data_IF_911729552556
#
_entry.id   IF_911729552556
#
_cell.length_a   1.000
_cell.length_b   1.000
_cell.length_c   1.000
_cell.angle_alpha   90.00
_cell.angle_beta   90.00
_cell.angle_gamma   90.00
#
_symmetry.space_group_name_H-M   'P 1'
#
loop_
_entity.id
_entity.type
_entity.pdbx_description
1 polymer ?
#
# COMPACT_ATOMS: atom_id res chain seq x y z
N UNK A 1 7.33 -27.76 -38.67
CA UNK A 1 8.12 -27.02 -37.54
C UNK A 1 8.42 -25.17 -37.25
N UNK A 2 8.53 -24.82 -38.26
CA UNK A 2 8.73 -23.26 -38.20
C UNK A 2 7.55 -22.43 -38.02
N UNK A 3 6.02 -22.72 -38.09
CA UNK A 3 4.90 -22.17 -37.32
C UNK A 3 4.93 -21.91 -36.40
N UNK A 4 5.33 -22.15 -35.09
CA UNK A 4 5.53 -22.07 -34.04
C UNK A 4 6.97 -21.29 -33.84
N UNK A 5 7.99 -21.47 -34.44
CA UNK A 5 9.40 -20.72 -34.21
C UNK A 5 8.94 -19.10 -34.26
N UNK A 6 7.99 -18.86 -35.26
CA UNK A 6 7.76 -17.08 -35.36
C UNK A 6 6.78 -16.86 -34.40
N UNK A 7 5.70 -17.47 -33.67
CA UNK A 7 4.99 -17.46 -32.12
C UNK A 7 5.65 -17.03 -31.46
N UNK A 8 7.06 -17.93 -30.84
CA UNK A 8 7.93 -17.40 -29.90
C UNK A 8 8.55 -16.22 -30.36
N UNK A 9 9.02 -16.04 -31.43
CA UNK A 9 10.09 -14.80 -31.50
C UNK A 9 8.81 -13.74 -31.34
N UNK A 10 7.70 -13.46 -31.58
CA UNK A 10 6.77 -12.48 -31.26
C UNK A 10 5.93 -12.30 -29.82
N UNK A 11 6.18 -13.58 -29.27
CA UNK A 11 5.87 -13.23 -27.85
C UNK A 11 7.25 -12.70 -27.02
N UNK A 12 8.59 -13.23 -27.44
CA UNK A 12 9.78 -12.24 -26.82
C UNK A 12 10.00 -11.15 -27.29
N UNK A 13 9.15 -10.60 -28.71
CA UNK A 13 9.35 -9.24 -28.75
C UNK A 13 8.66 -8.26 -27.80
N UNK A 14 7.30 -8.89 -27.83
CA UNK A 14 6.52 -7.88 -26.56
C UNK A 14 7.25 -8.05 -25.27
N UNK A 15 7.30 -8.68 -24.97
CA UNK A 15 8.38 -9.06 -23.44
C UNK A 15 9.12 -8.32 -23.52
N UNK A 16 9.81 -7.61 -24.42
CA UNK A 16 11.17 -6.23 -24.58
C UNK A 16 10.72 -4.85 -24.82
N UNK A 17 8.97 -4.50 -25.08
CA UNK A 17 8.07 -3.22 -24.81
C UNK A 17 7.47 -3.30 -23.68
N UNK A 18 8.25 -3.56 -22.71
CA UNK A 18 7.78 -3.66 -21.24
C UNK A 18 8.60 -3.22 -20.16
N UNK A 19 9.94 -2.88 -20.35
CA UNK A 19 11.09 -2.57 -19.55
C UNK A 19 11.32 -1.07 -19.83
N UNK A 20 10.53 -0.40 -20.82
CA UNK A 20 10.96 1.19 -21.29
C UNK A 20 10.67 2.04 -20.76
N UNK A 21 9.86 2.28 -19.41
CA UNK A 21 9.51 3.58 -19.19
C UNK A 21 10.30 4.32 -18.67
N UNK A 22 11.44 5.10 -19.16
CA UNK A 22 12.35 6.18 -18.42
C UNK A 22 11.25 7.23 -18.19
N UNK A 23 11.41 7.15 -16.56
CA UNK A 23 10.81 8.64 -15.75
C UNK A 23 12.24 9.17 -15.12
N UNK A 24 11.86 10.64 -15.96
CA UNK A 24 13.13 11.46 -15.83
C UNK A 24 13.19 11.70 -14.27
N UNK A 25 14.28 12.33 -13.97
CA UNK A 25 14.37 13.26 -12.83
C UNK A 25 14.07 14.17 -12.37
N UNK A 26 13.13 14.54 -12.02
CA UNK A 26 13.03 16.26 -11.50
C UNK A 26 14.13 17.27 -11.05
N UNK A 27 13.87 16.50 -9.75
CA UNK A 27 15.78 16.71 -8.74
C UNK A 27 16.42 15.42 -8.21
N UNK A 28 17.54 16.25 -7.30
CA UNK A 28 18.03 15.33 -6.67
C UNK A 28 18.09 15.84 -5.05
N UNK A 29 17.76 15.20 -3.59
CA UNK A 29 18.64 15.57 -2.79
C UNK A 29 20.00 14.74 -2.01
N UNK A 30 20.70 15.20 -1.72
CA UNK A 30 21.57 13.79 -1.25
C UNK A 30 21.80 12.34 -1.97
N UNK A 31 22.25 12.43 -3.35
CA UNK A 31 22.29 11.35 -4.53
C UNK A 31 20.83 10.69 -4.49
N UNK A 32 20.12 11.07 -3.85
CA UNK A 32 18.28 10.69 -3.92
C UNK A 32 18.01 11.19 -5.03
N UNK A 33 17.26 10.46 -6.38
CA UNK A 33 16.56 11.17 -7.30
C UNK A 33 15.57 11.32 -6.86
N UNK A 34 14.62 11.90 -7.16
CA UNK A 34 13.16 12.53 -7.05
C UNK A 34 12.49 12.46 -8.83
N UNK A 35 11.66 11.83 -9.06
CA UNK A 35 11.38 11.60 -10.78
C UNK A 35 10.06 11.94 -10.49
N UNK A 36 9.45 12.98 -12.07
CA UNK A 36 9.03 13.38 -12.66
C UNK A 36 7.71 12.51 -12.22
N UNK A 37 7.48 10.73 -12.38
CA UNK A 37 6.31 10.80 -11.87
C UNK A 37 6.20 10.66 -10.26
N UNK A 38 6.82 10.40 -9.67
CA UNK A 38 6.81 10.37 -8.03
C UNK A 38 5.78 11.98 -7.69
N UNK A 39 7.18 12.89 -8.16
CA UNK A 39 6.61 14.13 -7.37
C UNK A 39 4.82 14.51 -8.24
N UNK A 40 4.53 14.15 -9.50
CA UNK A 40 3.15 13.79 -9.95
C UNK A 40 1.87 12.84 -8.95
N UNK A 41 2.81 11.87 -8.54
CA UNK A 41 1.73 11.31 -7.83
C UNK A 41 1.23 12.02 -6.60
N UNK A 42 2.59 12.02 -5.90
CA UNK A 42 1.76 12.86 -4.81
C UNK A 42 1.08 14.89 -4.40
N UNK A 43 1.85 15.19 -5.83
CA UNK A 43 0.63 16.25 -6.38
C UNK A 43 -0.60 15.76 -6.47
N UNK A 44 -1.13 14.63 -7.29
CA UNK A 44 -2.35 14.49 -7.40
C UNK A 44 -2.70 13.87 -6.46
N UNK A 45 -2.33 13.18 -5.56
CA UNK A 45 -2.74 12.66 -3.96
C UNK A 45 -3.19 13.78 -3.06
N UNK A 46 -2.20 14.69 -3.52
CA UNK A 46 -2.01 15.91 -2.39
C UNK A 46 -3.53 16.93 -2.53
N UNK A 47 -3.88 17.20 -4.08
CA UNK A 47 -4.75 17.76 -4.59
C UNK A 47 -6.43 17.08 -4.87
N UNK A 48 -6.38 15.61 -4.66
CA UNK A 48 -7.78 14.99 -5.36
C UNK A 48 -8.01 14.97 -5.98
N UNK A 49 -9.09 15.27 -6.65
CA UNK A 49 -9.81 15.55 -8.18
C UNK A 49 -10.04 16.66 -8.31
N UNK A 50 -9.13 17.55 -7.81
CA UNK A 50 -8.90 18.69 -7.89
C UNK A 50 -7.66 19.96 -8.21
N UNK A 51 -6.83 18.58 -8.86
CA UNK A 51 -5.33 19.15 -9.59
C UNK A 51 -5.56 20.68 -10.84
N UNK A 52 -5.34 21.82 -10.19
CA UNK A 52 -5.66 22.60 -11.40
C UNK A 52 -4.48 22.64 -12.42
N UNK A 53 -3.30 21.86 -12.44
CA UNK A 53 -1.51 21.79 -12.93
C UNK A 53 -1.16 23.63 -13.19
N UNK A 54 -1.76 24.42 -13.02
CA UNK A 54 -1.33 26.06 -13.37
C UNK A 54 0.25 25.62 -12.81
N UNK A 55 0.83 26.42 -13.66
CA UNK A 55 1.97 26.75 -13.51
C UNK A 55 2.72 27.31 -11.91
N UNK A 56 1.77 27.73 -11.70
CA UNK A 56 1.98 28.53 -10.11
C UNK A 56 1.69 27.36 -9.21
N UNK A 57 0.44 26.62 -9.24
CA UNK A 57 -0.06 25.73 -8.25
C UNK A 57 1.45 24.62 -8.36
N UNK A 58 1.78 24.23 -9.37
CA UNK A 58 3.08 23.27 -9.34
C UNK A 58 4.08 23.52 -9.24
N UNK A 59 4.89 24.95 -9.24
CA UNK A 59 5.76 25.66 -8.72
C UNK A 59 6.10 25.79 -7.03
N UNK A 60 4.59 26.02 -6.75
CA UNK A 60 4.17 26.00 -5.29
C UNK A 60 4.49 24.61 -4.18
N UNK A 61 3.85 23.54 -4.86
CA UNK A 61 4.03 21.90 -4.68
C UNK A 61 5.00 21.64 -4.51
N UNK A 62 6.07 22.28 -5.50
CA UNK A 62 7.17 21.46 -6.02
C UNK A 62 8.41 22.61 -5.01
N UNK A 63 8.39 23.38 -4.55
CA UNK A 63 8.46 24.09 -3.44
C UNK A 63 8.79 23.51 -2.78
N UNK A 64 7.25 22.96 -1.97
CA UNK A 64 6.88 22.45 -0.64
C UNK A 64 7.49 21.38 -0.42
N UNK A 65 7.42 20.55 -1.59
CA UNK A 65 8.03 19.37 -1.66
C UNK A 65 10.00 18.91 -1.62
N UNK A 66 10.52 19.93 -2.54
CA UNK A 66 11.74 19.98 -2.33
C UNK A 66 12.10 20.39 -0.79
N UNK A 67 11.66 21.34 0.22
CA UNK A 67 12.00 21.33 1.19
C UNK A 67 11.45 20.44 2.12
N UNK A 68 10.47 19.31 2.07
CA UNK A 68 9.74 18.23 2.91
C UNK A 68 11.16 17.27 2.60
N UNK A 69 11.92 16.90 1.32
CA UNK A 69 12.54 15.93 0.80
C UNK A 69 14.23 16.68 1.45
N UNK A 70 14.41 17.75 1.52
CA UNK A 70 15.63 18.88 2.16
C UNK A 70 15.48 17.80 3.83
N UNK A 71 14.47 18.03 4.83
CA UNK A 71 14.32 17.80 5.71
C UNK A 71 14.42 16.80 5.88
N UNK A 72 13.44 15.67 5.22
CA UNK A 72 14.08 13.74 5.33
C UNK A 72 15.37 13.26 4.93
N UNK A 73 16.09 14.09 4.53
CA UNK A 73 17.68 14.18 4.42
C UNK A 73 18.29 14.46 5.71
N UNK A 74 17.97 15.63 5.97
CA UNK A 74 18.51 15.95 7.14
C UNK A 74 18.50 15.34 8.55
N UNK A 75 17.21 14.75 8.70
CA UNK A 75 16.70 13.62 10.01
C UNK A 75 17.47 12.67 9.35
N UNK A 76 17.32 12.05 8.59
CA UNK A 76 18.14 10.59 8.70
C UNK A 76 19.86 11.08 8.35
N UNK A 77 20.46 12.11 8.20
CA UNK A 77 21.97 12.46 8.42
C UNK A 77 21.83 12.48 9.79
N UNK A 78 21.13 12.95 10.74
CA UNK A 78 21.32 12.91 12.39
C UNK A 78 21.00 11.55 12.94
N UNK A 79 20.29 10.54 12.02
CA UNK A 79 19.92 9.28 12.37
C UNK A 79 18.73 9.23 13.25
N UNK A 80 17.82 9.65 12.96
CA UNK A 80 16.31 10.45 13.46
C UNK A 80 16.00 9.03 13.27
N UNK A 81 16.18 8.45 11.98
CA UNK A 81 14.90 7.03 11.57
C UNK A 81 15.24 6.05 11.99
N UNK A 82 16.31 5.71 13.30
CA UNK A 82 16.83 4.93 14.35
C UNK A 82 16.51 4.47 15.34
N UNK A 83 15.32 5.73 15.82
CA UNK A 83 15.11 6.17 17.23
C UNK A 83 14.23 4.84 17.56
N UNK A 84 13.77 4.33 18.45
CA UNK A 84 13.15 3.10 19.27
C UNK A 84 11.71 3.56 18.91
N UNK A 85 11.22 4.89 19.37
CA UNK A 85 10.13 5.38 19.39
C UNK A 85 9.35 5.47 18.11
N UNK A 86 10.25 5.60 16.71
CA UNK A 86 9.68 5.91 16.07
C UNK A 86 9.63 4.64 14.91
N UNK A 87 10.42 3.69 15.18
CA UNK A 87 10.53 2.07 14.74
C UNK A 87 9.26 1.78 14.82
N UNK A 88 8.76 2.10 16.89
CA UNK A 88 7.62 1.43 17.12
C UNK A 88 6.40 1.36 16.45
N UNK A 89 6.63 3.38 15.99
CA UNK A 89 5.17 3.50 15.42
C UNK A 89 5.45 3.16 13.99
N UNK A 90 6.25 3.62 13.05
CA UNK A 90 6.12 2.62 12.09
C UNK A 90 5.98 1.47 11.67
N UNK A 91 6.00 0.50 12.80
CA UNK A 91 5.95 -0.64 12.61
C UNK A 91 4.22 -0.85 12.91
N UNK A 92 3.09 0.11 13.78
CA UNK A 92 2.32 -0.10 14.21
C UNK A 92 1.19 0.49 12.82
N UNK A 93 1.61 1.39 12.50
CA UNK A 93 1.67 1.51 10.63
C UNK A 93 1.47 0.51 10.02
N UNK A 94 2.56 -0.06 9.60
CA UNK A 94 2.16 -1.46 8.97
C UNK A 94 1.85 -2.16 9.12
N UNK A 95 0.98 -2.28 10.46
CA UNK A 95 0.77 -3.85 10.55
C UNK A 95 -0.47 -3.16 10.60
N UNK A 96 -1.37 -2.02 10.57
CA UNK A 96 -2.87 -1.55 10.60
C UNK A 96 -3.12 -1.16 9.13
N UNK A 97 -2.14 -1.47 8.03
CA UNK A 97 -2.33 -1.10 7.12
C UNK A 97 -2.39 -2.62 6.69
N UNK A 98 -1.31 -3.74 6.44
CA UNK A 98 -1.50 -5.08 6.41
C UNK A 98 -2.69 -5.81 6.82
N UNK A 99 -3.47 -5.64 8.03
CA UNK A 99 -4.77 -5.64 7.81
C UNK A 99 -5.82 -5.58 6.82
N UNK A 100 -5.45 -4.29 6.30
CA UNK A 100 -6.86 -3.82 5.35
C UNK A 100 -6.69 -4.51 4.29
N UNK A 101 -5.01 -4.85 3.79
CA UNK A 101 -4.26 -5.57 2.54
C UNK A 101 -5.02 -6.91 2.74
N UNK A 102 -4.58 -7.96 4.13
CA UNK A 102 -4.29 -8.84 4.58
C UNK A 102 -5.83 -9.80 4.92
N UNK A 103 -6.56 -8.55 4.81
CA UNK A 103 -8.12 -8.99 4.76
C UNK A 103 -7.95 -10.36 3.68
N UNK A 104 -8.32 -11.58 3.77
CA UNK A 104 -8.69 -11.96 2.53
C UNK A 104 -9.79 -12.01 2.37
N UNK A 105 -9.60 -11.95 0.97
CA UNK A 105 -11.26 -11.61 0.15
C UNK A 105 -11.76 -13.04 0.42
N UNK A 106 -11.01 -14.49 0.18
CA UNK A 106 -11.54 -15.40 0.07
C UNK A 106 -11.99 -16.13 1.37
N UNK A 107 -11.29 -15.70 2.70
CA UNK A 107 -12.18 -15.96 3.69
C UNK A 107 -13.15 -15.17 4.29
N UNK A 108 -13.29 -14.21 3.89
CA UNK A 108 -14.35 -13.44 3.98
C UNK A 108 -15.43 -13.99 2.96
N UNK A 109 -15.51 -14.08 1.52
CA UNK A 109 -16.58 -14.52 0.96
C UNK A 109 -16.76 -16.19 1.03
N UNK A 110 -16.05 -17.03 1.88
CA UNK A 110 -16.25 -18.38 2.31
C UNK A 110 -17.43 -18.31 3.54
N UNK A 111 -16.73 -16.76 4.91
CA UNK A 111 -17.48 -16.59 5.47
C UNK A 111 -19.23 -16.25 5.88
N UNK A 112 -19.14 -15.33 4.55
CA UNK A 112 -20.79 -14.48 4.22
C UNK A 112 -21.13 -15.52 3.68
N UNK A 113 -20.69 -16.43 2.47
CA UNK A 113 -21.36 -17.65 2.15
C UNK A 113 -22.19 -18.60 2.87
N UNK A 114 -21.09 -18.96 4.02
CA UNK A 114 -21.51 -20.00 5.40
C UNK A 114 -22.88 -19.17 5.96
N UNK A 115 -22.71 -18.23 6.44
CA UNK A 115 -23.58 -17.16 7.33
C UNK A 115 -25.05 -17.25 5.96
N UNK A 116 -25.07 -16.91 4.76
CA UNK A 116 -25.99 -16.99 4.48
C UNK A 116 -26.96 -18.54 3.72
N UNK A 117 -25.95 -19.24 4.04
CA UNK A 117 -26.49 -20.55 4.33
C UNK A 117 -27.07 -20.62 5.47
N UNK A 118 -27.02 -20.60 6.59
CA UNK A 118 -26.85 -20.23 8.07
C UNK A 118 -28.14 -20.32 7.92
N UNK A 119 -28.35 -18.91 7.21
CA UNK A 119 -29.79 -18.02 7.32
C UNK A 119 -31.03 -18.29 6.82
N UNK A 120 -30.75 -19.60 5.74
CA UNK A 120 -31.50 -20.23 4.89
C UNK A 120 -32.85 -21.33 5.72
N UNK A 121 -32.03 -21.68 7.28
CA UNK A 121 -32.59 -22.55 7.95
C UNK A 121 -32.74 -22.22 9.38
N UNK A 122 -34.23 -22.27 9.68
CA UNK A 122 -34.31 -22.09 11.11
C UNK A 122 -33.73 -23.27 12.55
N UNK A 123 -33.04 -23.22 13.15
CA UNK A 123 -32.93 -23.98 13.97
C UNK A 123 -33.18 -23.75 15.67
N UNK A 124 -34.36 -24.38 16.24
CA UNK A 124 -34.81 -24.41 17.41
C UNK A 124 -33.83 -25.18 18.80
N UNK A 125 -33.01 -24.11 19.41
CA UNK A 125 -32.01 -24.71 20.55
C UNK A 125 -32.47 -24.42 21.86
N UNK A 126 -32.22 -25.17 23.03
CA UNK A 126 -32.29 -24.63 24.12
C UNK A 126 -30.99 -25.02 24.13
N UNK A 127 -30.13 -23.72 25.41
CA UNK A 127 -28.68 -24.41 25.83
C UNK A 127 -28.97 -24.07 27.63
N UNK A 128 -28.15 -24.51 28.48
CA UNK A 128 -28.01 -24.21 29.54
C UNK A 128 -26.57 -24.13 29.73
N UNK A 129 -26.67 -22.61 30.24
CA UNK A 129 -25.24 -22.32 30.59
C UNK A 129 -25.25 -22.36 32.01
N UNK A 130 -24.30 -23.00 32.29
CA UNK A 130 -23.42 -23.29 33.72
C UNK A 130 -22.13 -22.64 33.47
N UNK A 131 -22.06 -21.64 34.63
CA UNK A 131 -21.29 -20.74 34.91
C UNK A 131 -19.65 -21.59 35.51
N UNK A 132 -19.28 -21.63 35.21
CA UNK A 132 -17.31 -22.08 36.04
C UNK A 132 -16.59 -20.88 36.27
N UNK A 133 -16.40 -20.87 37.94
CA UNK A 133 -15.80 -19.73 38.15
C UNK A 133 -14.06 -20.09 37.85
N UNK A 134 -13.57 -21.12 37.39
CA UNK A 134 -12.25 -21.22 37.09
C UNK A 134 -11.98 -20.41 36.07
N UNK A 135 -10.89 -20.00 36.23
CA UNK A 135 -9.84 -18.85 35.43
C UNK A 135 -9.30 -19.72 34.06
N UNK A 136 -10.40 -19.24 32.60
CA UNK A 136 -10.23 -19.55 31.72
C UNK A 136 -8.56 -19.01 31.15
N UNK A 137 -7.91 -20.00 30.66
CA UNK A 137 -5.93 -19.78 30.53
C UNK A 137 -6.29 -19.16 29.20
N UNK A 138 -7.75 -19.27 28.63
CA UNK A 138 -7.55 -18.18 27.03
C UNK A 138 -7.60 -16.40 27.28
N UNK A 139 -6.12 -15.76 27.63
CA UNK A 139 -6.28 -14.91 27.56
C UNK A 139 -6.22 -14.36 26.36
N UNK A 140 -7.21 -13.54 25.67
CA UNK A 140 -7.70 -12.69 24.78
C UNK A 140 -6.63 -11.35 24.69
#
# INVERSE_FOLDING_TARGET
MYKYLGLFFFISLMYSSAFAQKDDVLFTVNKAPVTVNEFKYIYEKSNNKSADYSEKSLKESLDLYIRFKLKVAKARELKMDTLPSLKSELNSYKQQLADSYLMDKEVNERLATELFNRMKTDVRVAHIFIADNHVDSIKA
#
